data_IF_602548599677
#
_entry.id   IF_602548599677
#
_cell.length_a   1.000
_cell.length_b   1.000
_cell.length_c   1.000
_cell.angle_alpha   90.00
_cell.angle_beta   90.00
_cell.angle_gamma   90.00
#
_symmetry.space_group_name_H-M   'P 1'
#
loop_
_entity.id
_entity.type
_entity.pdbx_description
1 polymer ?
#
# COMPACT_ATOMS: atom_id res chain seq x y z
N UNK A 1 -11.82 8.24 9.98
CA UNK A 1 -10.89 7.86 9.05
C UNK A 1 -10.84 7.21 7.75
N UNK A 2 -10.45 7.32 6.50
CA UNK A 2 -10.54 6.71 5.29
C UNK A 2 -11.70 6.14 5.08
N UNK A 3 -12.96 6.71 5.24
CA UNK A 3 -14.37 6.43 4.86
C UNK A 3 -14.97 5.07 5.64
N UNK A 4 -14.45 4.93 6.90
CA UNK A 4 -14.66 3.59 7.65
C UNK A 4 -15.79 4.26 8.82
N UNK A 5 -15.88 5.54 9.00
CA UNK A 5 -16.48 6.31 10.37
C UNK A 5 -17.63 6.63 9.62
N UNK A 6 -18.30 7.54 10.74
CA UNK A 6 -19.65 8.62 10.21
C UNK A 6 -18.77 9.92 9.24
N UNK A 7 -19.62 9.53 8.50
CA UNK A 7 -19.11 11.38 7.28
C UNK A 7 -19.32 12.29 8.96
N UNK A 8 -18.03 13.27 8.19
CA UNK A 8 -17.92 14.37 8.80
C UNK A 8 -18.37 15.21 7.62
N UNK A 9 -19.96 16.59 7.56
CA UNK A 9 -19.66 17.29 6.96
C UNK A 9 -18.68 18.12 6.87
N UNK A 10 -17.93 18.82 6.07
CA UNK A 10 -17.69 20.21 5.21
C UNK A 10 -17.85 21.45 4.13
N UNK A 11 -17.85 22.67 5.03
CA UNK A 11 -18.69 23.39 3.93
C UNK A 11 -18.20 23.48 2.64
N UNK A 12 -16.62 23.06 2.10
CA UNK A 12 -16.29 23.43 1.22
C UNK A 12 -15.83 21.99 0.14
N UNK A 13 -16.54 20.92 1.13
CA UNK A 13 -15.86 19.15 0.41
C UNK A 13 -16.86 18.70 -0.26
N UNK A 14 -17.17 17.70 -0.87
CA UNK A 14 -17.89 17.33 -1.64
C UNK A 14 -18.42 16.31 -0.17
N UNK A 15 -20.04 15.53 -0.45
CA UNK A 15 -20.34 14.65 0.53
C UNK A 15 -19.26 13.50 0.56
N UNK A 16 -19.03 12.98 1.48
CA UNK A 16 -18.07 11.53 1.64
C UNK A 16 -16.98 11.76 1.47
N UNK A 17 -16.12 13.24 1.48
CA UNK A 17 -14.64 13.28 1.23
C UNK A 17 -14.07 13.20 2.58
N UNK A 18 -12.97 12.90 2.53
CA UNK A 18 -12.13 12.39 3.55
C UNK A 18 -11.17 13.58 4.20
N UNK A 19 -11.33 14.28 5.39
CA UNK A 19 -10.57 15.21 5.36
C UNK A 19 -9.11 15.36 5.88
N UNK A 20 -7.88 15.62 5.20
CA UNK A 20 -6.74 15.15 5.15
C UNK A 20 -6.67 15.52 6.94
N UNK A 21 -6.36 16.77 7.18
CA UNK A 21 -5.60 17.01 7.96
C UNK A 21 -6.34 16.03 9.53
N UNK A 22 -7.20 16.02 9.82
CA UNK A 22 -7.83 15.32 11.20
C UNK A 22 -7.53 14.49 10.83
N UNK A 23 -7.47 13.49 9.97
CA UNK A 23 -6.85 12.04 10.04
C UNK A 23 -5.18 11.68 10.11
N UNK A 24 -4.73 13.00 9.78
CA UNK A 24 -3.20 12.66 9.81
C UNK A 24 -2.95 12.46 11.32
N UNK A 25 -3.74 13.87 12.44
CA UNK A 25 -3.81 13.37 13.87
C UNK A 25 -4.13 11.89 14.32
N UNK A 26 -4.79 11.32 13.99
CA UNK A 26 -5.51 9.77 14.44
C UNK A 26 -4.41 8.67 13.85
N UNK A 27 -3.74 9.05 12.28
CA UNK A 27 -3.02 8.42 12.08
C UNK A 27 -1.56 7.85 13.08
N UNK A 28 -1.13 8.82 13.31
CA UNK A 28 0.28 9.58 14.26
C UNK A 28 0.18 8.37 15.56
N UNK A 29 -1.27 9.12 16.14
CA UNK A 29 -1.74 7.67 17.50
C UNK A 29 -1.68 6.83 17.15
N UNK A 30 -2.13 5.73 16.24
CA UNK A 30 -2.23 4.51 15.62
C UNK A 30 -0.79 4.30 15.33
N UNK A 31 -0.21 4.86 14.83
CA UNK A 31 1.61 4.20 14.64
C UNK A 31 2.00 4.13 16.43
N UNK A 32 1.72 5.37 17.21
CA UNK A 32 2.21 5.18 18.32
C UNK A 32 1.85 3.76 18.92
N UNK A 33 0.81 3.86 18.82
CA UNK A 33 0.27 2.91 19.64
C UNK A 33 0.49 1.49 19.43
N UNK A 34 0.73 1.17 17.83
CA UNK A 34 1.76 -0.07 16.92
C UNK A 34 3.16 -0.16 17.87
N UNK A 35 3.65 1.19 18.06
CA UNK A 35 5.19 1.18 18.06
C UNK A 35 5.31 0.94 19.95
N UNK A 36 4.12 1.19 21.20
CA UNK A 36 4.11 0.64 22.07
C UNK A 36 3.56 -0.72 22.43
N UNK A 37 3.11 -1.41 21.29
CA UNK A 37 3.15 -2.52 21.45
C UNK A 37 4.01 -3.78 20.44
N UNK A 38 5.06 -2.95 20.52
CA UNK A 38 6.25 -3.88 20.21
C UNK A 38 6.16 -4.15 18.27
N UNK A 39 5.80 -3.27 17.88
CA UNK A 39 5.86 -2.92 16.16
C UNK A 39 6.87 -2.99 15.46
N UNK A 40 7.35 -3.14 14.64
CA UNK A 40 8.90 -3.54 14.48
C UNK A 40 9.13 -2.43 13.02
N UNK A 41 8.06 -2.57 12.34
CA UNK A 41 7.99 -1.43 11.13
C UNK A 41 6.27 -1.07 11.22
N UNK A 42 5.88 0.45 10.92
CA UNK A 42 4.54 1.11 10.90
C UNK A 42 4.06 1.24 9.13
N UNK A 43 3.62 0.79 8.47
CA UNK A 43 3.48 0.63 7.37
C UNK A 43 1.71 1.65 6.92
N UNK A 44 1.75 2.84 6.95
CA UNK A 44 0.70 3.72 6.58
C UNK A 44 0.17 3.60 5.49
N UNK A 45 -1.42 3.24 4.98
CA UNK A 45 -1.70 2.53 4.14
C UNK A 45 -2.61 4.12 3.27
N UNK A 46 -2.84 4.98 4.02
CA UNK A 46 -4.14 6.02 4.03
C UNK A 46 -4.14 6.97 2.53
N UNK A 47 -3.22 7.06 1.98
CA UNK A 47 -2.68 8.20 1.18
C UNK A 47 -3.18 9.50 1.15
N UNK A 48 -2.70 10.24 2.05
CA UNK A 48 -3.19 11.61 2.95
C UNK A 48 -1.77 12.09 2.75
N UNK A 49 -1.84 13.42 2.36
CA UNK A 49 -0.83 14.46 2.06
C UNK A 49 -0.51 14.70 3.54
N UNK A 50 0.65 14.40 3.61
CA UNK A 50 1.71 14.83 4.87
C UNK A 50 1.65 13.66 5.98
N UNK A 51 0.96 12.75 5.62
CA UNK A 51 1.01 11.67 6.43
C UNK A 51 2.50 10.91 6.93
N UNK A 52 3.01 10.51 5.88
CA UNK A 52 4.87 10.32 6.51
C UNK A 52 5.37 11.00 7.51
N UNK A 53 5.09 12.72 6.87
CA UNK A 53 5.94 13.19 8.35
C UNK A 53 5.24 13.69 9.42
N UNK A 54 3.48 13.28 9.44
CA UNK A 54 3.12 13.30 10.45
C UNK A 54 3.26 12.40 11.40
N UNK A 55 3.57 11.55 11.23
CA UNK A 55 3.71 9.46 11.71
C UNK A 55 4.83 10.53 12.45
N UNK A 56 6.10 10.04 11.20
CA UNK A 56 7.21 10.06 11.67
C UNK A 56 7.75 11.43 12.79
N UNK A 57 6.64 12.94 13.06
CA UNK A 57 7.22 13.44 13.82
C UNK A 57 6.61 12.30 15.37
N UNK A 58 5.02 11.94 15.31
CA UNK A 58 4.53 11.91 16.31
C UNK A 58 5.31 10.51 17.17
N UNK A 59 5.96 9.35 16.13
CA UNK A 59 6.96 8.85 16.70
C UNK A 59 7.73 9.22 17.32
N UNK A 60 8.86 9.94 16.97
CA UNK A 60 9.80 10.78 17.45
C UNK A 60 9.48 11.49 18.44
N UNK A 61 8.80 12.62 18.82
CA UNK A 61 7.82 12.94 20.51
C UNK A 61 7.86 12.06 21.05
N UNK A 62 7.41 10.35 20.79
CA UNK A 62 7.42 9.61 21.80
C UNK A 62 8.60 8.49 22.00
N UNK A 63 9.40 9.27 21.46
CA UNK A 63 10.96 8.26 21.58
C UNK A 63 10.90 6.96 20.98
N UNK A 64 10.43 6.76 19.48
CA UNK A 64 10.19 5.95 18.92
C UNK A 64 10.98 6.35 17.14
N UNK A 65 12.08 7.15 17.45
CA UNK A 65 12.78 7.50 16.31
C UNK A 65 13.79 6.06 15.49
N UNK A 66 13.56 4.82 15.90
CA UNK A 66 14.21 3.77 15.11
C UNK A 66 13.00 2.68 14.84
N UNK A 67 12.17 3.34 14.88
CA UNK A 67 11.20 2.28 14.08
C UNK A 67 11.09 2.71 12.47
N UNK A 68 11.00 1.93 11.63
CA UNK A 68 10.98 2.22 10.06
C UNK A 68 9.22 2.43 9.75
N UNK A 69 9.30 3.64 8.77
CA UNK A 69 8.19 3.83 7.80
C UNK A 69 7.92 3.06 6.78
N UNK A 70 7.05 2.08 6.09
CA UNK A 70 7.16 1.79 5.01
C UNK A 70 5.94 2.32 4.44
N UNK A 71 5.75 3.39 3.69
CA UNK A 71 5.17 4.12 2.95
C UNK A 71 4.37 3.47 1.77
N UNK A 72 2.71 3.17 2.21
CA UNK A 72 1.83 2.77 0.98
C UNK A 72 2.44 4.19 -0.52
N UNK A 73 3.46 4.75 -0.50
CA UNK A 73 3.31 5.67 -1.51
C UNK A 73 3.05 5.78 -2.67
N UNK A 74 2.91 5.13 -3.28
CA UNK A 74 1.99 4.67 -4.86
C UNK A 74 1.14 3.23 -4.74
N UNK A 75 -0.30 4.46 -4.12
CA UNK A 75 -1.28 3.46 -4.05
C UNK A 75 -2.47 4.02 -4.67
N UNK A 76 -2.54 2.95 -6.28
CA UNK A 76 -3.36 3.13 -7.12
C UNK A 76 -5.00 2.84 -6.54
N UNK A 77 -6.00 3.78 -7.14
CA UNK A 77 -7.79 3.59 -6.43
C UNK A 77 -8.02 2.18 -8.01
N UNK A 78 -7.63 0.82 -7.14
CA UNK A 78 -7.66 -0.17 -8.38
C UNK A 78 -8.94 -1.27 -7.87
N UNK A 79 -9.37 -1.67 -9.21
CA UNK A 79 -10.47 -3.09 -9.32
C UNK A 79 -9.83 -4.51 -8.76
N UNK A 80 -8.90 -4.73 -8.33
CA UNK A 80 -7.90 -5.75 -7.57
C UNK A 80 -8.19 -5.77 -6.45
N UNK A 81 -9.26 -4.73 -5.64
CA UNK A 81 -9.33 -4.70 -3.99
C UNK A 81 -10.59 -5.72 -3.66
N UNK A 82 -11.34 -6.10 -4.41
CA UNK A 82 -12.53 -6.61 -4.31
C UNK A 82 -12.36 -7.64 -3.19
N UNK A 83 -11.52 -8.82 -3.59
CA UNK A 83 -11.52 -9.91 -2.29
C UNK A 83 -10.81 -9.68 -1.11
N UNK A 84 -10.31 -8.56 -0.69
CA UNK A 84 -9.42 -8.26 0.41
C UNK A 84 -10.61 -7.27 1.00
N UNK A 85 -11.56 -6.79 0.34
CA UNK A 85 -12.88 -5.86 1.09
C UNK A 85 -13.64 -6.67 1.56
N UNK A 86 -13.83 -7.76 1.07
CA UNK A 86 -14.77 -8.76 1.69
C UNK A 86 -14.19 -9.53 2.74
N UNK A 87 -12.72 -9.85 2.98
CA UNK A 87 -12.04 -10.65 3.64
C UNK A 87 -11.30 -9.48 4.68
N UNK A 88 -11.48 -8.14 5.11
CA UNK A 88 -11.25 -7.32 5.75
C UNK A 88 -12.49 -6.60 6.52
N UNK A 89 -13.47 -6.68 5.86
CA UNK A 89 -14.95 -6.60 6.32
C UNK A 89 -15.01 -4.88 6.51
N UNK A 90 -13.90 -4.11 5.32
CA UNK A 90 -13.71 -2.78 4.85
C UNK A 90 -14.22 -2.00 3.61
N UNK A 91 -15.80 -2.47 2.88
CA UNK A 91 -15.86 -1.87 2.20
C UNK A 91 -16.15 -0.59 2.54
N UNK A 92 -15.99 0.66 1.52
CA UNK A 92 -15.94 2.06 2.00
C UNK A 92 -17.74 2.26 2.19
N UNK A 93 -17.99 2.74 3.85
CA UNK A 93 -19.23 3.24 4.41
C UNK A 93 -19.83 3.97 3.69
N UNK A 94 -19.15 4.81 2.63
CA UNK A 94 -19.79 5.99 2.03
C UNK A 94 -18.54 6.13 0.96
N UNK A 95 -19.30 7.40 -0.39
CA UNK A 95 -18.33 7.18 -1.00
C UNK A 95 -17.59 6.68 -2.16
N UNK A 96 -16.06 6.65 -2.23
CA UNK A 96 -15.49 5.82 -2.91
C UNK A 96 -13.60 6.39 -2.47
N UNK A 97 -12.72 5.72 -2.59
CA UNK A 97 -11.46 6.34 -2.36
C UNK A 97 -10.50 6.74 -3.53
N UNK A 98 -11.17 7.48 -4.34
CA UNK A 98 -10.78 8.23 -5.52
C UNK A 98 -10.26 9.01 -4.97
N UNK A 99 -10.74 9.86 -4.14
CA UNK A 99 -10.19 10.90 -3.59
C UNK A 99 -8.95 10.95 -3.00
N UNK A 100 -8.33 9.59 -2.62
CA UNK A 100 -6.99 10.02 -2.38
C UNK A 100 -6.17 9.02 -2.23
N UNK A 101 -6.13 8.23 -3.33
CA UNK A 101 -6.17 6.77 -3.81
C UNK A 101 -5.86 7.15 -5.28
N UNK A 102 -4.31 6.97 -5.92
CA UNK A 102 -4.23 8.09 -7.03
C UNK A 102 -5.00 6.88 -8.01
N UNK A 103 -5.54 7.58 -9.43
CA UNK A 103 -5.78 7.25 -10.68
C UNK A 103 -4.98 6.26 -11.66
N UNK A 104 -5.21 4.94 -11.51
CA UNK A 104 -4.77 3.90 -12.25
C UNK A 104 -4.40 4.14 -14.01
N UNK A 105 -4.48 5.54 -14.38
CA UNK A 105 -3.82 5.95 -15.68
C UNK A 105 -2.81 6.94 -14.96
N UNK A 106 -2.03 7.15 -14.17
CA UNK A 106 -1.67 7.91 -13.75
C UNK A 106 -0.04 7.41 -13.04
N UNK A 107 1.18 6.96 -14.42
CA UNK A 107 2.17 6.59 -13.97
C UNK A 107 2.97 7.86 -13.48
N UNK A 108 2.93 8.93 -13.61
CA UNK A 108 3.99 9.62 -13.61
C UNK A 108 3.88 10.42 -12.49
N UNK A 109 2.69 10.37 -11.61
CA UNK A 109 2.08 10.85 -10.34
C UNK A 109 2.68 9.91 -9.17
N UNK A 110 2.87 8.80 -9.53
CA UNK A 110 3.81 7.83 -8.66
C UNK A 110 5.52 8.50 -8.58
N UNK A 111 6.24 9.02 -9.35
CA UNK A 111 6.84 9.74 -8.92
C UNK A 111 7.07 10.72 -7.68
N UNK A 112 5.75 11.49 -8.11
CA UNK A 112 5.32 13.21 -6.99
C UNK A 112 5.44 11.95 -5.58
N UNK A 113 4.35 11.10 -5.68
CA UNK A 113 3.99 10.82 -4.32
C UNK A 113 5.70 9.99 -3.76
N UNK A 114 6.29 9.06 -4.48
CA UNK A 114 7.83 8.65 -3.70
C UNK A 114 7.76 9.64 -3.43
N UNK A 115 8.47 10.92 -3.94
CA UNK A 115 9.76 12.06 -4.13
C UNK A 115 8.93 12.85 -2.80
N UNK A 116 8.09 13.22 -2.47
CA UNK A 116 7.21 13.60 -1.44
C UNK A 116 7.88 12.53 -0.14
N UNK A 117 7.04 11.34 0.04
CA UNK A 117 7.25 10.40 1.24
C UNK A 117 8.47 9.98 1.52
N UNK A 118 9.71 9.98 0.85
CA UNK A 118 11.44 9.79 0.78
C UNK A 118 11.55 11.08 1.72
N UNK A 119 10.84 12.32 1.39
CA UNK A 119 11.32 13.90 1.88
C UNK A 119 10.82 13.59 3.27
N UNK A 120 9.52 13.08 3.48
CA UNK A 120 8.73 13.57 4.42
C UNK A 120 9.52 12.28 5.69
N UNK A 121 10.16 11.22 5.75
CA UNK A 121 11.10 10.53 6.11
C UNK A 121 10.64 9.21 6.22
N UNK A 122 9.93 8.62 4.86
CA UNK A 122 9.90 7.42 4.66
C UNK A 122 11.48 6.73 4.21
N UNK A 123 11.27 5.37 5.02
CA UNK A 123 12.24 4.40 5.16
C UNK A 123 12.46 3.42 3.80
N UNK A 124 11.20 2.86 3.87
CA UNK A 124 10.81 2.28 2.33
C UNK A 124 9.36 2.98 1.41
N UNK A 125 9.30 2.69 0.50
CA UNK A 125 8.04 2.59 0.00
C UNK A 125 7.34 1.53 -0.35
N UNK A 126 6.56 1.32 -1.31
CA UNK A 126 5.47 0.00 -1.39
C UNK A 126 4.51 1.04 -2.76
N UNK A 127 4.58 -0.29 -4.10
CA UNK A 127 3.96 0.43 -4.80
C UNK A 127 2.84 -0.91 -4.54
N UNK A 128 1.15 -0.19 -4.95
CA UNK A 128 0.01 -1.31 -4.58
C UNK A 128 -1.05 -1.01 -5.82
N UNK A 129 -1.83 -1.46 -6.57
CA UNK A 129 -1.51 -3.24 -6.42
C UNK A 129 -0.30 -3.59 -7.37
N UNK A 130 0.69 -4.50 -7.20
CA UNK A 130 1.66 -5.13 -8.02
C UNK A 130 1.25 -5.52 -9.45
N UNK A 131 1.18 -6.69 -10.25
CA UNK A 131 1.28 -7.44 -11.35
C UNK A 131 0.69 -5.96 -12.34
N UNK A 132 -0.42 -5.02 -12.19
CA UNK A 132 -0.72 -4.55 -12.92
C UNK A 132 -0.02 -3.05 -13.39
N UNK A 133 1.06 -3.07 -12.19
CA UNK A 133 1.85 -1.88 -12.19
C UNK A 133 2.94 -2.12 -11.88
N UNK A 134 3.58 -3.21 -13.07
CA UNK A 134 4.97 -3.54 -12.92
C UNK A 134 6.14 -2.28 -13.49
N UNK A 135 5.73 -1.51 -14.73
CA UNK A 135 5.96 -0.56 -15.18
C UNK A 135 6.12 0.60 -14.11
N UNK A 136 5.56 0.81 -13.12
CA UNK A 136 5.43 1.80 -12.04
C UNK A 136 6.36 1.55 -11.06
N UNK A 137 6.75 -0.29 -10.76
CA UNK A 137 6.94 -0.32 -9.86
C UNK A 137 8.77 -0.09 -10.30
N UNK A 138 8.84 -0.60 -11.43
CA UNK A 138 10.40 0.06 -12.53
C UNK A 138 10.47 1.37 -11.96
N UNK A 139 9.81 1.83 -12.42
CA UNK A 139 10.01 3.70 -12.63
C UNK A 139 10.50 4.27 -11.20
N UNK A 140 9.85 3.73 -10.04
CA UNK A 140 9.80 4.14 -8.96
C UNK A 140 10.80 3.52 -8.42
N UNK A 141 11.52 1.95 -8.77
CA UNK A 141 13.01 1.52 -8.24
C UNK A 141 14.25 2.70 -9.14
N UNK A 142 13.81 2.53 -10.50
CA UNK A 142 14.83 3.68 -11.15
C UNK A 142 15.26 4.59 -10.81
N UNK A 143 14.35 5.79 -10.13
CA UNK A 143 14.27 6.90 -9.49
C UNK A 143 14.74 6.93 -8.08
N UNK A 144 14.53 6.26 -7.57
CA UNK A 144 14.95 5.86 -5.91
C UNK A 144 15.83 4.35 -5.77
N UNK A 145 16.91 4.77 -6.14
CA UNK A 145 17.42 3.10 -6.44
C UNK A 145 18.13 2.43 -4.75
N UNK A 146 18.57 3.69 -4.25
CA UNK A 146 19.06 3.88 -2.80
C UNK A 146 17.62 3.34 -1.75
N UNK A 147 16.85 3.42 -1.95
CA UNK A 147 15.41 3.16 -1.03
C UNK A 147 15.03 2.21 -1.15
N UNK A 148 14.63 0.95 -0.30
CA UNK A 148 14.04 -0.41 -0.02
C UNK A 148 12.61 0.07 -1.31
N UNK A 149 12.38 -0.91 -2.12
CA UNK A 149 10.99 -1.02 -2.78
C UNK A 149 10.42 -2.00 -2.50
N UNK A 150 8.79 -2.09 -1.68
CA UNK A 150 8.11 -3.29 -1.45
C UNK A 150 7.34 -3.05 -2.49
N UNK A 151 6.76 -4.45 -2.91
CA UNK A 151 5.37 -4.18 -3.84
C UNK A 151 4.09 -5.12 -3.20
N UNK A 152 3.37 -5.00 -3.57
CA UNK A 152 2.33 -5.90 -2.87
C UNK A 152 1.42 -6.08 -3.75
N UNK A 153 1.71 -7.82 -4.12
CA UNK A 153 0.85 -8.43 -4.41
C UNK A 153 -0.39 -8.64 -4.11
N UNK A 154 -1.79 -8.21 -4.41
CA UNK A 154 -3.27 -8.28 -3.83
C UNK A 154 -4.16 -9.12 -4.01
N UNK A 155 -4.83 -8.97 -3.21
CA UNK A 155 -6.15 -10.06 -3.33
C UNK A 155 -6.63 -9.98 -4.43
N UNK A 156 -7.16 -9.50 -5.11
CA UNK A 156 -7.85 -9.24 -6.55
C UNK A 156 -6.51 -10.55 -7.39
N UNK A 157 -5.30 -9.91 -7.02
CA UNK A 157 -4.07 -10.76 -8.18
C UNK A 157 -3.70 -12.56 -7.37
N UNK A 158 -3.92 -12.44 -6.39
CA UNK A 158 -3.96 -13.91 -5.80
C UNK A 158 -5.49 -14.67 -5.98
N UNK A 159 -6.58 -14.35 -6.13
CA UNK A 159 -7.98 -14.52 -6.58
C UNK A 159 -7.92 -14.59 -8.20
N UNK A 160 -7.18 -13.87 -8.85
CA UNK A 160 -7.39 -14.02 -9.97
C UNK A 160 -6.47 -15.27 -10.59
N UNK A 161 -5.29 -15.69 -9.76
CA UNK A 161 -4.42 -16.99 -10.32
C UNK A 161 -5.60 -17.85 -9.60
N UNK A 162 -5.68 -18.30 -8.88
CA UNK A 162 -6.02 -19.26 -7.68
C UNK A 162 -7.45 -19.74 -8.48
N UNK A 163 -8.56 -18.72 -9.19
CA UNK A 163 -9.55 -18.78 -9.71
C UNK A 163 -9.22 -19.46 -11.16
N UNK A 164 -8.05 -19.34 -12.61
CA UNK A 164 -7.75 -19.77 -13.18
C UNK A 164 -7.43 -21.16 -13.23
N UNK A 165 -6.60 -21.59 -11.73
CA UNK A 165 -6.10 -22.83 -11.47
C UNK A 165 -6.84 -23.85 -11.16
N UNK A 166 -7.54 -23.51 -10.12
CA UNK A 166 -9.08 -24.47 -10.28
C UNK A 166 -10.03 -24.78 -11.28
N UNK A 167 -9.51 -23.77 -11.85
CA UNK A 167 -10.32 -24.12 -13.82
C UNK A 167 -9.53 -25.01 -14.50
N UNK A 168 -8.48 -25.33 -13.92
CA UNK A 168 -7.19 -26.07 -15.28
C UNK A 168 -6.72 -25.47 -15.55
N UNK A 169 -7.02 -23.66 -15.71
CA UNK A 169 -6.24 -23.40 -17.36
C UNK A 169 -4.93 -22.98 -16.90
N UNK A 170 -4.30 -22.85 -15.74
CA UNK A 170 -2.78 -22.88 -15.55
C UNK A 170 -2.16 -23.54 -14.24
N UNK A 171 -1.15 -23.91 -14.97
CA UNK A 171 0.00 -24.85 -13.37
C UNK A 171 0.02 -23.48 -12.59
N UNK A 172 -0.48 -23.81 -11.58
CA UNK A 172 -0.28 -22.68 -10.16
C UNK A 172 0.98 -22.47 -9.74
N UNK A 173 1.66 -23.67 -9.45
CA UNK A 173 3.09 -23.72 -8.91
C UNK A 173 4.09 -22.64 -10.22
N UNK A 174 3.82 -22.75 -11.14
CA UNK A 174 4.93 -21.91 -12.10
C UNK A 174 4.61 -20.66 -12.42
N UNK A 175 2.84 -20.09 -12.63
CA UNK A 175 2.33 -18.99 -12.78
C UNK A 175 2.80 -18.08 -11.63
N UNK A 176 2.59 -18.35 -10.39
CA UNK A 176 2.56 -17.43 -9.03
C UNK A 176 4.14 -17.38 -9.08
N UNK A 177 5.18 -18.57 -9.35
CA UNK A 177 6.63 -18.53 -9.40
C UNK A 177 6.59 -17.50 -10.46
N UNK A 178 6.65 -17.39 -11.39
CA UNK A 178 6.82 -16.44 -12.53
C UNK A 178 6.13 -14.79 -12.44
N UNK A 179 4.95 -15.11 -11.69
CA UNK A 179 4.50 -13.77 -11.08
C UNK A 179 5.36 -13.18 -10.05
N UNK A 180 5.81 -13.94 -9.25
CA UNK A 180 6.67 -13.39 -8.24
C UNK A 180 7.91 -12.56 -8.39
N UNK A 181 8.23 -13.64 -9.39
CA UNK A 181 10.19 -13.41 -10.31
C UNK A 181 10.09 -11.84 -10.88
N UNK A 182 8.46 -11.63 -11.95
CA UNK A 182 8.24 -10.64 -12.38
C UNK A 182 8.11 -9.71 -11.45
N UNK A 183 7.51 -9.43 -10.36
CA UNK A 183 7.66 -8.48 -9.21
C UNK A 183 9.23 -8.07 -8.93
N UNK A 184 9.68 -9.25 -8.40
CA UNK A 184 11.25 -8.93 -8.92
C UNK A 184 12.17 -8.22 -9.31
N UNK A 185 12.09 -8.96 -10.69
CA UNK A 185 12.34 -8.27 -11.70
C UNK A 185 12.31 -6.91 -12.04
N UNK A 186 10.81 -6.33 -11.82
CA UNK A 186 10.56 -4.84 -12.09
C UNK A 186 11.29 -3.69 -11.10
N UNK A 187 12.07 -4.43 -10.01
CA UNK A 187 12.37 -3.67 -9.23
C UNK A 187 12.66 -3.99 -7.78
N UNK A 188 11.17 -4.73 -7.45
CA UNK A 188 10.75 -4.96 -5.94
C UNK A 188 11.80 -5.83 -5.21
N UNK A 189 12.57 -5.14 -3.52
CA UNK A 189 13.70 -5.65 -2.77
C UNK A 189 12.41 -6.74 -1.75
N UNK A 190 11.32 -6.22 -1.59
CA UNK A 190 10.40 -6.83 -0.72
C UNK A 190 9.03 -7.24 -1.78
N UNK A 191 8.42 -8.19 -1.45
CA UNK A 191 7.00 -8.82 -2.12
C UNK A 191 6.46 -9.53 -0.88
N UNK A 192 5.25 -8.36 -0.86
CA UNK A 192 3.94 -8.86 0.50
C UNK A 192 2.94 -9.64 -0.67
N UNK A 193 2.93 -10.83 -0.29
CA UNK A 193 2.08 -11.32 -1.13
C UNK A 193 1.12 -12.80 -0.26
N UNK A 194 -0.15 -13.29 -0.66
CA UNK A 194 -0.46 -14.40 -0.27
C UNK A 194 -0.42 -15.66 -0.50
N UNK A 195 0.64 -15.82 -1.64
CA UNK A 195 1.45 -16.93 -2.09
C UNK A 195 2.85 -17.28 -1.34
N UNK A 196 2.79 -16.58 -0.05
CA UNK A 196 4.29 -17.15 0.80
C UNK A 196 4.54 -18.24 1.34
N UNK A 197 3.21 -18.48 1.77
CA UNK A 197 3.85 -19.69 2.12
C UNK A 197 3.70 -20.99 1.38
N UNK A 198 3.60 -20.89 0.10
CA UNK A 198 3.11 -22.07 -0.82
C UNK A 198 4.55 -21.56 -1.60
N UNK A 199 4.62 -20.67 -1.68
CA UNK A 199 5.83 -19.85 -2.71
C UNK A 199 7.23 -20.31 -1.79
N UNK A 200 7.19 -19.85 -0.62
CA UNK A 200 8.41 -20.98 0.24
C UNK A 200 8.44 -22.73 0.04
N UNK A 201 7.67 -22.98 0.35
CA UNK A 201 7.50 -25.18 -0.06
C UNK A 201 8.06 -25.22 -1.58
N UNK A 202 7.79 -24.14 -2.33
CA UNK A 202 8.06 -24.61 -3.97
C UNK A 202 9.27 -24.22 -4.41
N UNK A 203 10.00 -23.17 -3.62
CA UNK A 203 11.34 -22.53 -3.68
C UNK A 203 12.50 -23.89 -2.82
N UNK A 204 11.98 -24.07 -1.31
CA UNK A 204 12.57 -24.77 -0.51
C UNK A 204 12.65 -26.72 -0.84
#
# INVERSE_FOLDING_TARGET
VLNLGTPKPHAHLPEGFVLNDPTLEVLGRVAVSHAEAGADVVAPSGMMDGMVQAIRRVLDDAHFEHIPILSYAVKYASGFYGPFRDAAESPPRFGDRRSHQMDPANAAEALKEAAIDVAEGADMLMVKPALPYLDVIRRVKDAFPEVPLAAYNVSGEYSMIKAATANGWLDERRVVLEALTAIKRAGADLILTYHAKDATRWLG
#
